data_IF_486779153874
#
_entry.id   IF_486779153874
#
_cell.length_a   1.000
_cell.length_b   1.000
_cell.length_c   1.000
_cell.angle_alpha   90.00
_cell.angle_beta   90.00
_cell.angle_gamma   90.00
#
_symmetry.space_group_name_H-M   'P 1'
#
loop_
_entity.id
_entity.type
_entity.pdbx_description
1 polymer ?
#
# COMPACT_ATOMS: atom_id res chain seq x y z
N UNK A 1 13.14 -9.16 15.97
CA UNK A 1 11.79 -9.82 14.85
C UNK A 1 10.81 -10.14 15.76
N UNK A 2 9.34 -9.58 15.99
CA UNK A 2 8.03 -9.74 16.46
C UNK A 2 7.09 -10.40 15.67
N UNK A 3 6.84 -11.43 16.16
CA UNK A 3 5.91 -12.29 15.70
C UNK A 3 4.60 -11.84 15.95
N UNK A 4 3.63 -11.84 15.39
CA UNK A 4 2.47 -11.71 15.78
C UNK A 4 1.91 -12.96 17.08
N UNK A 5 0.69 -12.67 17.82
CA UNK A 5 0.35 -13.60 18.42
C UNK A 5 0.69 -15.17 18.08
N UNK A 6 -0.11 -14.98 16.70
CA UNK A 6 0.15 -16.71 16.12
C UNK A 6 1.04 -16.95 14.95
N UNK A 7 2.43 -16.33 15.48
CA UNK A 7 3.88 -17.03 14.67
C UNK A 7 3.62 -15.88 13.20
N UNK A 8 2.85 -15.38 13.22
CA UNK A 8 2.42 -14.58 11.67
C UNK A 8 3.65 -13.62 11.59
N UNK A 9 4.02 -12.91 9.89
CA UNK A 9 4.76 -12.12 9.72
C UNK A 9 3.79 -11.24 9.20
N UNK A 10 3.33 -10.10 9.44
CA UNK A 10 2.41 -9.12 8.42
C UNK A 10 3.49 -8.52 7.21
N UNK A 11 4.32 -8.50 7.64
CA UNK A 11 4.96 -8.24 6.57
C UNK A 11 5.44 -9.26 5.24
N UNK A 12 5.11 -10.67 5.46
CA UNK A 12 5.40 -11.59 4.64
C UNK A 12 3.93 -11.48 3.71
N UNK A 13 2.96 -11.50 4.30
CA UNK A 13 1.49 -11.35 3.69
C UNK A 13 1.38 -10.04 2.77
N UNK A 14 2.08 -9.09 2.80
CA UNK A 14 2.06 -7.78 2.38
C UNK A 14 2.99 -7.85 1.48
N UNK A 15 4.11 -8.82 1.44
CA UNK A 15 4.78 -9.02 -0.24
C UNK A 15 3.84 -10.03 -1.27
N UNK A 16 3.43 -11.30 -0.04
CA UNK A 16 2.75 -12.33 -1.02
C UNK A 16 1.60 -11.42 -2.05
N UNK A 17 0.91 -10.67 -0.82
CA UNK A 17 0.08 -9.92 -1.85
C UNK A 17 0.12 -8.64 -2.60
N UNK A 18 1.38 -7.97 -2.68
CA UNK A 18 1.75 -7.72 -3.77
C UNK A 18 2.36 -8.02 -4.51
N UNK A 19 2.82 -9.72 -4.75
CA UNK A 19 3.12 -10.65 -6.24
C UNK A 19 1.54 -10.93 -6.99
N UNK A 20 0.65 -11.10 -5.88
CA UNK A 20 -0.66 -11.29 -6.21
C UNK A 20 -1.39 -10.19 -6.95
N UNK A 21 -1.54 -9.60 -6.31
CA UNK A 21 -1.62 -7.82 -7.03
C UNK A 21 -0.92 -7.15 -8.25
N UNK A 22 0.13 -7.81 -8.81
CA UNK A 22 1.01 -7.67 -9.41
C UNK A 22 0.41 -8.80 -10.77
N UNK A 23 0.12 -9.92 -10.50
CA UNK A 23 -0.07 -11.40 -11.42
C UNK A 23 -1.78 -10.92 -11.84
N UNK A 24 -2.16 -9.64 -11.38
CA UNK A 24 -3.70 -9.98 -11.76
C UNK A 24 -4.89 -10.79 -11.00
N UNK A 25 -4.35 -10.79 -9.71
CA UNK A 25 -4.98 -11.60 -8.89
C UNK A 25 -5.40 -11.13 -7.57
N UNK A 26 -6.71 -10.16 -7.39
CA UNK A 26 -7.13 -9.11 -6.83
C UNK A 26 -7.64 -9.88 -5.77
N UNK A 27 -8.37 -10.92 -5.79
CA UNK A 27 -9.01 -10.97 -4.72
C UNK A 27 -8.22 -11.96 -3.21
N UNK A 28 -6.99 -12.70 -3.99
CA UNK A 28 -6.02 -13.32 -3.35
C UNK A 28 -4.90 -12.28 -2.53
N UNK A 29 -4.92 -10.94 -3.56
CA UNK A 29 -4.24 -9.76 -2.88
C UNK A 29 -4.95 -9.42 -2.00
N UNK A 30 -6.33 -9.07 -1.90
CA UNK A 30 -7.06 -8.14 -1.01
C UNK A 30 -6.98 -9.14 0.19
N UNK A 31 -7.01 -10.79 0.39
CA UNK A 31 -7.06 -11.42 1.41
C UNK A 31 -5.76 -11.45 2.55
N UNK A 32 -4.86 -11.02 1.54
CA UNK A 32 -3.32 -11.04 2.27
C UNK A 32 -3.06 -9.56 2.37
N UNK A 33 -3.52 -8.59 2.00
CA UNK A 33 -3.69 -7.23 2.71
C UNK A 33 -4.06 -7.02 3.59
N UNK A 34 -5.49 -7.44 3.78
CA UNK A 34 -5.51 -7.53 4.84
C UNK A 34 -4.96 -7.88 6.18
N UNK A 35 -4.50 -9.27 6.26
CA UNK A 35 -3.89 -9.88 7.14
C UNK A 35 -2.54 -8.96 7.08
N UNK A 36 -2.02 -8.39 6.79
CA UNK A 36 -0.88 -7.84 6.69
C UNK A 36 -1.10 -5.85 7.78
N UNK A 37 -2.21 -5.77 8.35
CA UNK A 37 -2.99 -5.09 8.93
C UNK A 37 -2.72 -5.35 9.95
N UNK A 38 -1.83 -3.82 11.01
CA UNK A 38 -1.35 -4.40 12.26
C UNK A 38 -2.47 -3.47 13.56
N UNK A 39 -2.56 -4.62 14.87
CA UNK A 39 -3.32 -2.94 15.92
C UNK A 39 -2.44 -1.89 15.72
N UNK A 40 -3.32 -1.08 15.89
CA UNK A 40 -3.47 0.11 15.68
C UNK A 40 -2.04 0.86 16.77
N UNK A 41 -1.97 0.40 17.66
CA UNK A 41 -0.55 0.66 18.68
C UNK A 41 0.68 -0.24 17.70
N UNK A 42 0.63 -0.66 16.65
CA UNK A 42 1.31 -1.47 16.14
C UNK A 42 1.51 -0.29 14.46
N UNK A 43 0.88 -0.05 14.11
CA UNK A 43 0.46 0.74 13.19
C UNK A 43 1.32 2.02 12.94
N UNK A 44 2.96 1.96 12.95
CA UNK A 44 4.27 2.89 13.00
C UNK A 44 4.26 3.40 11.76
N UNK A 45 4.36 4.40 11.47
CA UNK A 45 4.90 5.32 10.29
C UNK A 45 3.97 5.05 9.25
N UNK A 46 2.58 5.23 9.21
CA UNK A 46 1.30 5.04 8.55
C UNK A 46 1.48 3.65 7.87
N UNK A 47 1.76 2.62 8.44
CA UNK A 47 1.66 1.46 7.66
C UNK A 47 0.27 1.02 7.48
N UNK A 48 -0.72 1.04 8.53
CA UNK A 48 -2.06 0.54 8.06
C UNK A 48 -2.88 1.68 6.79
N UNK A 49 -2.39 2.76 6.85
CA UNK A 49 -2.67 3.72 5.92
C UNK A 49 -2.30 3.12 4.69
N UNK A 50 -1.11 3.11 4.37
CA UNK A 50 -0.17 3.03 3.00
C UNK A 50 -1.25 1.25 2.32
N UNK A 51 -1.26 0.42 3.63
CA UNK A 51 -2.10 -0.99 3.23
C UNK A 51 -3.27 -0.58 2.76
N UNK A 52 -3.91 0.12 3.40
CA UNK A 52 -5.44 0.40 3.45
C UNK A 52 -5.61 1.22 2.21
N UNK A 53 -4.79 1.98 1.74
CA UNK A 53 -4.53 2.83 0.18
C UNK A 53 -4.59 1.79 -0.95
N UNK A 54 -3.75 1.11 -0.64
CA UNK A 54 -3.50 -0.27 -1.53
C UNK A 54 -4.41 -0.97 -1.63
N UNK A 55 -5.17 -1.58 -0.87
CA UNK A 55 -6.67 -2.28 -1.05
C UNK A 55 -7.56 -1.63 -1.75
N UNK A 56 -7.93 -0.15 -1.08
CA UNK A 56 -8.74 0.68 -1.87
C UNK A 56 -8.49 0.83 -3.83
N UNK A 57 -6.99 1.29 -3.53
CA UNK A 57 -6.72 0.97 -5.26
C UNK A 57 -7.21 -0.06 -6.15
N UNK A 58 -6.76 -1.47 -5.17
CA UNK A 58 -7.30 -2.67 -5.55
C UNK A 58 -8.46 -3.27 -5.85
N UNK A 59 -9.45 -2.53 -4.95
CA UNK A 59 -10.83 -3.21 -4.96
C UNK A 59 -11.20 -1.53 -6.58
N UNK A 60 -10.92 -0.74 -6.53
CA UNK A 60 -11.31 0.51 -7.46
C UNK A 60 -11.99 1.72 -6.37
N UNK A 61 -11.69 1.90 -5.40
CA UNK A 61 -12.46 2.33 -4.26
C UNK A 61 -11.59 3.83 -4.16
N UNK A 62 -12.19 4.84 -5.52
CA UNK A 62 -11.13 5.95 -5.50
C UNK A 62 -11.47 6.83 -4.14
N UNK A 63 -12.63 6.43 -3.74
CA UNK A 63 -12.77 7.52 -2.32
C UNK A 63 -11.68 7.17 -1.15
N UNK A 64 -11.85 5.87 -0.80
CA UNK A 64 -11.58 5.67 0.45
C UNK A 64 -9.44 5.71 0.23
N UNK A 65 -9.24 5.40 -1.26
CA UNK A 65 -8.05 5.82 -1.74
C UNK A 65 -7.60 6.98 -1.16
N UNK A 66 -8.51 7.78 -1.66
CA UNK A 66 -7.74 9.28 -1.13
C UNK A 66 -7.94 9.80 0.07
N UNK A 67 -9.14 8.82 1.39
CA UNK A 67 -9.44 9.42 2.50
C UNK A 67 -7.86 8.66 2.88
N UNK A 68 -7.27 7.57 2.91
CA UNK A 68 -6.20 6.62 3.27
C UNK A 68 -4.90 7.53 3.01
N UNK A 69 -4.56 8.09 2.12
CA UNK A 69 -3.87 9.26 1.96
C UNK A 69 -3.60 10.15 2.37
N UNK A 70 -4.80 11.07 2.80
CA UNK A 70 -5.31 12.04 3.45
C UNK A 70 -4.99 11.54 4.95
N UNK A 71 -5.03 10.30 5.47
CA UNK A 71 -4.79 10.14 6.81
C UNK A 71 -2.86 9.73 6.87
N UNK A 72 -2.69 9.29 5.86
CA UNK A 72 -1.02 8.83 5.46
C UNK A 72 0.02 9.86 5.62
N UNK A 73 -0.96 11.07 4.75
CA UNK A 73 0.00 12.71 4.98
C UNK A 73 0.18 13.14 6.25
N UNK A 74 -0.78 12.84 7.24
CA UNK A 74 -0.66 13.27 8.77
C UNK A 74 0.47 12.41 9.76
N UNK A 75 0.37 11.00 9.31
CA UNK A 75 1.38 10.48 9.95
C UNK A 75 2.78 10.27 9.21
N UNK A 76 3.47 11.24 8.02
CA UNK A 76 4.89 10.71 7.36
C UNK A 76 5.09 12.28 6.74
N UNK A 77 6.46 12.43 6.45
CA UNK A 77 6.75 13.24 6.15
C UNK A 77 6.59 13.10 4.43
N UNK A 78 6.28 14.47 4.05
CA UNK A 78 6.68 14.39 2.71
C UNK A 78 7.27 13.53 1.46
N UNK A 79 8.04 13.68 1.54
CA UNK A 79 9.22 12.68 1.07
C UNK A 79 9.24 11.09 1.70
N UNK A 80 8.18 10.74 2.00
CA UNK A 80 8.12 9.06 2.75
C UNK A 80 8.08 8.31 1.12
N UNK A 81 8.43 7.10 1.03
CA UNK A 81 8.38 6.19 0.16
C UNK A 81 6.89 5.92 -0.25
N UNK A 82 6.31 5.19 0.83
CA UNK A 82 4.74 4.90 0.43
C UNK A 82 3.51 6.06 0.22
N UNK A 83 4.02 7.75 0.46
CA UNK A 83 3.36 8.11 0.19
C UNK A 83 3.57 8.67 -1.11
N UNK A 84 4.70 8.27 -1.29
CA UNK A 84 4.96 8.65 -3.25
C UNK A 84 4.21 7.36 -3.57
N UNK A 85 4.40 6.18 -3.52
CA UNK A 85 3.38 5.01 -3.76
C UNK A 85 1.99 4.98 -3.86
N UNK A 86 1.38 5.49 -2.97
CA UNK A 86 0.11 5.89 -2.89
C UNK A 86 -0.27 6.96 -3.73
N UNK A 87 0.56 8.14 -3.40
CA UNK A 87 0.25 9.41 -4.97
C UNK A 87 0.01 9.02 -6.54
N UNK A 88 1.25 7.54 -6.44
CA UNK A 88 1.25 7.11 -7.86
C UNK A 88 -0.01 6.52 -8.47
N UNK A 89 -0.60 5.63 -6.76
CA UNK A 89 -1.84 4.49 -6.99
C UNK A 89 -2.66 5.73 -7.94
N UNK A 90 -2.93 7.06 -7.13
CA UNK A 90 -3.83 8.04 -7.24
C UNK A 90 -3.74 8.71 -8.71
N UNK A 91 -2.74 8.79 -9.36
CA UNK A 91 -2.44 9.02 -10.35
C UNK A 91 -2.65 8.40 -11.61
N UNK A 92 -2.65 7.18 -11.13
CA UNK A 92 -2.65 6.43 -11.88
C UNK A 92 -4.22 5.13 -11.68
N UNK A 93 -4.71 5.64 -11.18
CA UNK A 93 -6.55 5.19 -10.83
C UNK A 93 -6.93 4.38 -12.44
N UNK A 94 -7.55 3.40 -11.63
CA UNK A 94 -8.28 2.25 -12.94
C UNK A 94 -7.08 1.53 -13.88
N UNK A 95 -5.84 1.90 -13.50
CA UNK A 95 -4.71 0.71 -14.45
C UNK A 95 -4.44 -0.42 -13.10
N UNK A 96 -4.09 -1.86 -13.73
CA UNK A 96 -3.60 -2.59 -13.36
C UNK A 96 -2.52 -2.19 -12.21
N UNK A 97 -2.68 -2.93 -10.89
CA UNK A 97 -1.78 -3.04 -9.90
C UNK A 97 -0.03 -2.69 -10.51
N UNK A 98 -0.02 -3.42 -11.19
CA UNK A 98 1.86 -3.77 -12.07
C UNK A 98 2.09 -2.62 -12.40
N UNK A 99 0.86 -2.03 -13.46
CA UNK A 99 1.01 -0.91 -14.27
C UNK A 99 1.23 0.22 -13.17
N UNK A 100 0.44 0.89 -12.45
CA UNK A 100 0.49 2.21 -11.77
C UNK A 100 0.79 2.19 -10.74
N UNK A 101 2.25 0.73 -10.56
CA UNK A 101 3.08 0.72 -9.20
C UNK A 101 4.39 1.13 -9.82
N UNK A 102 4.63 0.30 -11.70
CA UNK A 102 5.93 0.17 -11.78
C UNK A 102 6.20 1.22 -13.03
N UNK A 103 4.79 1.85 -13.19
CA UNK A 103 5.37 2.77 -15.28
C UNK A 103 5.90 4.28 -14.41
N UNK A 104 6.68 4.91 -15.20
CA UNK A 104 7.13 5.82 -14.74
C UNK A 104 6.85 7.35 -15.20
N UNK A 105 5.31 6.90 -15.44
CA UNK A 105 4.20 8.44 -15.59
C UNK A 105 3.44 8.30 -14.36
N UNK A 106 3.44 7.12 -13.57
CA UNK A 106 2.82 7.09 -11.98
C UNK A 106 3.82 7.20 -10.82
N UNK A 107 5.46 7.14 -11.10
CA UNK A 107 6.05 7.21 -10.23
C UNK A 107 5.76 8.73 -9.56
N UNK A 108 5.21 8.53 -8.14
CA UNK A 108 5.47 9.87 -7.04
C UNK A 108 6.50 9.47 -5.67
N UNK A 109 7.68 8.15 -6.17
CA UNK A 109 8.56 8.26 -5.08
C UNK A 109 9.44 9.00 -5.19
N UNK A 110 10.11 10.07 -3.94
CA UNK A 110 10.87 10.97 -3.62
C UNK A 110 12.04 10.33 -4.67
N UNK A 111 13.11 10.58 -5.94
CA UNK A 111 13.83 10.24 -6.00
C UNK A 111 15.14 10.11 -5.19
N UNK A 112 15.76 9.20 -5.02
CA UNK A 112 17.42 9.59 -4.43
C UNK A 112 18.12 9.92 -5.69
N UNK A 113 18.64 11.15 -4.77
CA UNK A 113 19.81 11.72 -5.10
C UNK A 113 21.03 10.58 -5.59
N UNK A 114 21.83 10.69 -6.85
CA UNK A 114 22.77 9.72 -7.01
C UNK A 114 23.83 9.50 -6.88
#
# INVERSE_FOLDING_TARGET
MQFSEDGEIPLLYWHEGQIRAMHGQPQEALDLFNKSIKPEEQSIGGWNEYVRATIAFVEGNRSALEAERANLVAKVPADNLNLGVVDGLIVCFGRSYADAYGAPECNRRPQRSP
#
